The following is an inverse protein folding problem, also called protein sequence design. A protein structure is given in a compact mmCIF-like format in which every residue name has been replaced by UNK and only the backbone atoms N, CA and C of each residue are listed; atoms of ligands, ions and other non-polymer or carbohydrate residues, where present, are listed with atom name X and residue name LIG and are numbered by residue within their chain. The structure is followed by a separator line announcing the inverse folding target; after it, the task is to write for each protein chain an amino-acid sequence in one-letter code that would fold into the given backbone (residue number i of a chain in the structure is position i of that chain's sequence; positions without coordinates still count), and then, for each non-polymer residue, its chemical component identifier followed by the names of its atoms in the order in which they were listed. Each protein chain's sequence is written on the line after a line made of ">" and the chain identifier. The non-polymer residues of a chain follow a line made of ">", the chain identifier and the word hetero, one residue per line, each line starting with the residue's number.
data_IF_102277093759
#
_entry.id   IF_102277093759
#
_cell.length_a   1.000
_cell.length_b   1.000
_cell.length_c   1.000
_cell.angle_alpha   90.00
_cell.angle_beta   90.00
_cell.angle_gamma   90.00
#
_symmetry.space_group_name_H-M   'P 1'
#
loop_
_entity.id
_entity.type
_entity.pdbx_description
1 polymer ?
#
# COMPACT_ATOMS: atom_id res chain seq x y z
N UNK A 1 -21.99 -0.18 -7.94
CA UNK A 1 -21.88 -0.86 -6.72
C UNK A 1 -20.55 -0.32 -5.75
N UNK A 2 -20.88 0.46 -4.35
CA UNK A 2 -19.57 0.96 -4.00
C UNK A 2 -19.63 -0.44 -2.88
N UNK A 3 -18.47 -1.61 -3.69
CA UNK A 3 -17.57 -2.43 -3.75
C UNK A 3 -17.06 -1.80 -2.43
N UNK A 4 -16.99 -2.61 -1.15
CA UNK A 4 -16.35 -2.60 -0.64
C UNK A 4 -14.97 -3.20 -0.25
N UNK A 5 -13.72 -2.76 -0.23
CA UNK A 5 -12.67 -3.26 -0.30
C UNK A 5 -12.52 -4.04 1.63
N UNK A 6 -12.07 -4.91 1.45
CA UNK A 6 -11.83 -5.14 3.35
C UNK A 6 -10.45 -5.75 3.47
N UNK A 7 -9.52 -4.15 3.27
CA UNK A 7 -8.38 -4.46 3.48
C UNK A 7 -8.29 -4.63 4.92
N UNK A 8 -6.48 -5.57 4.78
CA UNK A 8 -6.13 -6.08 6.34
C UNK A 8 -4.36 -5.51 6.16
N UNK A 9 -4.85 -4.89 7.55
CA UNK A 9 -3.17 -4.82 7.48
C UNK A 9 -2.48 -6.25 8.78
N UNK A 10 -2.00 -6.76 7.90
CA UNK A 10 -1.02 -7.58 8.52
C UNK A 10 -0.87 -8.06 10.08
N UNK A 11 0.60 -6.45 10.01
CA UNK A 11 1.28 -6.09 11.01
C UNK A 11 1.00 -3.98 11.52
N UNK A 12 0.11 -4.59 12.20
CA UNK A 12 -0.75 -2.89 12.43
C UNK A 12 0.63 -2.21 13.56
N UNK A 13 0.98 -2.91 14.20
CA UNK A 13 1.93 -2.01 15.41
C UNK A 13 2.93 -2.03 14.53
N UNK A 14 3.35 -2.43 13.74
CA UNK A 14 4.39 -1.23 12.85
C UNK A 14 4.34 -0.18 12.21
N UNK A 15 3.20 0.21 11.64
CA UNK A 15 2.16 1.17 11.46
C UNK A 15 2.32 2.17 12.65
N UNK A 16 1.96 1.58 14.03
CA UNK A 16 1.63 2.21 14.97
C UNK A 16 3.23 2.79 15.84
N UNK A 17 3.94 1.85 15.86
CA UNK A 17 5.47 2.44 15.56
C UNK A 17 6.09 3.14 15.00
N UNK A 18 5.82 3.24 14.20
CA UNK A 18 6.40 4.57 12.88
C UNK A 18 5.36 5.46 13.34
N UNK A 19 4.32 5.62 13.25
CA UNK A 19 3.18 6.95 13.99
C UNK A 19 3.62 7.42 14.83
N UNK A 20 4.46 6.53 16.09
CA UNK A 20 4.78 7.27 17.35
C UNK A 20 6.01 7.92 17.04
N UNK A 21 7.03 7.48 16.43
CA UNK A 21 8.20 8.42 15.80
C UNK A 21 7.73 9.16 15.14
N UNK A 22 7.15 8.98 13.92
CA UNK A 22 6.75 10.29 12.96
C UNK A 22 6.05 11.61 13.20
N UNK A 23 5.51 11.19 14.71
CA UNK A 23 5.06 12.44 15.74
C UNK A 23 5.73 13.09 16.64
N UNK A 24 7.08 12.72 17.15
CA UNK A 24 8.69 12.83 17.26
C UNK A 24 9.36 13.53 16.27
N UNK A 25 8.93 13.53 15.07
CA UNK A 25 9.97 13.81 13.78
C UNK A 25 11.19 13.32 13.76
N UNK A 26 10.63 11.76 13.99
CA UNK A 26 11.71 10.98 13.76
C UNK A 26 11.81 9.47 13.22
N UNK A 27 12.08 9.89 11.45
CA UNK A 27 11.85 9.01 10.41
C UNK A 27 13.10 7.97 10.23
N UNK A 28 12.65 6.64 9.62
CA UNK A 28 13.52 6.18 8.96
C UNK A 28 14.29 6.31 7.58
N UNK A 29 15.00 5.56 7.40
CA UNK A 29 15.99 5.77 6.18
C UNK A 29 14.74 6.25 5.13
N UNK A 30 15.23 6.65 3.79
CA UNK A 30 14.30 6.85 2.56
C UNK A 30 13.98 5.60 1.68
N UNK A 31 12.83 4.95 1.16
CA UNK A 31 12.22 4.36 1.00
C UNK A 31 12.10 3.03 1.66
N UNK A 32 12.12 3.21 2.74
CA UNK A 32 12.35 2.50 4.03
C UNK A 32 10.80 1.53 4.31
N UNK A 33 10.21 0.52 4.30
CA UNK A 33 9.61 -0.41 4.65
C UNK A 33 9.17 0.20 5.92
N UNK A 34 7.76 0.07 6.24
CA UNK A 34 6.87 0.25 7.50
C UNK A 34 5.58 -0.91 7.57
N UNK A 35 5.32 -1.34 6.46
CA UNK A 35 4.23 -2.48 7.29
C UNK A 35 3.54 -2.32 5.28
N UNK A 36 2.32 -3.55 5.19
CA UNK A 36 1.78 -3.56 4.16
C UNK A 36 0.43 -4.18 4.77
N UNK A 37 -0.73 -3.46 3.36
CA UNK A 37 -1.79 -3.37 3.89
C UNK A 37 -2.56 -4.37 2.78
N UNK A 38 -3.37 -5.50 2.63
CA UNK A 38 -3.72 -6.05 1.61
C UNK A 38 -5.39 -6.64 1.21
N UNK A 39 -5.74 -6.67 0.03
CA UNK A 39 -7.02 -6.64 -0.10
C UNK A 39 -6.97 -8.50 -1.58
N UNK A 40 -7.34 -9.62 -0.82
CA UNK A 40 -7.17 -10.30 -1.95
C UNK A 40 -5.74 -10.73 -2.23
N UNK A 41 -5.60 -10.94 -3.38
CA UNK A 41 -4.11 -10.71 -4.17
C UNK A 41 -3.16 -9.01 -4.47
N UNK A 42 -4.01 -8.38 -4.11
CA UNK A 42 -3.85 -6.88 -3.82
C UNK A 42 -2.74 -6.58 -2.73
N UNK A 43 -1.79 -6.27 -2.66
CA UNK A 43 -0.85 -5.45 -1.32
C UNK A 43 -0.36 -3.81 -2.02
N UNK A 44 -1.10 -3.37 -0.69
CA UNK A 44 -0.09 -2.02 -0.86
C UNK A 44 1.02 -2.19 0.44
N UNK A 45 2.13 -1.71 -0.52
CA UNK A 45 2.92 -1.53 1.12
C UNK A 45 3.20 -0.12 1.18
N UNK A 46 3.81 0.45 2.47
CA UNK A 46 3.29 1.50 3.18
C UNK A 46 5.17 1.72 3.46
N UNK A 47 5.40 2.34 2.63
CA UNK A 47 6.51 3.14 2.85
C UNK A 47 6.98 4.85 3.18
N UNK A 48 8.62 4.57 3.69
CA UNK A 48 8.75 6.03 4.26
C UNK A 48 9.21 6.74 2.86
N UNK A 49 9.07 7.99 2.23
CA UNK A 49 9.36 8.64 1.65
C UNK A 49 10.29 9.76 1.90
N UNK A 50 11.53 10.56 1.93
CA UNK A 50 11.93 11.14 2.14
C UNK A 50 12.17 12.27 0.59
N UNK A 51 11.20 13.59 0.20
CA UNK A 51 11.69 14.02 -1.08
C UNK A 51 11.78 15.68 -0.91
N UNK A 52 12.75 16.42 -1.22
CA UNK A 52 12.91 17.65 -0.69
C UNK A 52 12.82 18.00 0.61
N UNK A 53 13.40 17.04 1.67
CA UNK A 53 13.33 17.75 2.74
C UNK A 53 12.20 17.25 3.49
N UNK A 54 10.97 16.96 2.90
CA UNK A 54 9.64 16.71 3.13
C UNK A 54 9.44 15.24 3.27
N UNK A 55 9.10 14.14 4.31
CA UNK A 55 8.38 13.16 5.02
C UNK A 55 7.44 12.69 4.17
N UNK A 56 7.26 11.86 3.62
CA UNK A 56 5.80 11.46 3.14
C UNK A 56 5.80 9.85 3.43
N UNK A 57 4.25 9.30 3.62
CA UNK A 57 3.93 8.08 3.69
C UNK A 57 3.57 7.59 2.22
N UNK A 58 4.00 6.72 1.29
CA UNK A 58 3.98 6.35 0.45
C UNK A 58 2.96 4.87 0.74
N UNK A 59 1.90 5.14 -0.39
CA UNK A 59 1.26 3.26 -0.20
C UNK A 59 2.10 2.89 -2.09
N UNK A 60 2.60 1.78 -2.68
CA UNK A 60 2.86 1.69 -3.52
C UNK A 60 2.23 -0.11 -4.17
N UNK A 61 1.16 0.14 -4.93
CA UNK A 61 0.49 -1.00 -5.04
C UNK A 61 0.90 -2.24 -5.82
N UNK A 62 0.89 -3.40 -5.23
CA UNK A 62 1.61 -4.35 -6.16
C UNK A 62 0.57 -5.77 -6.13
N UNK A 63 0.30 -6.70 -7.06
CA UNK A 63 -0.74 -7.34 -7.64
C UNK A 63 0.20 -8.90 -7.61
N UNK A 64 -0.62 -9.45 -7.17
CA UNK A 64 -0.37 -11.25 -6.92
C UNK A 64 -0.65 -11.54 -8.23
N UNK A 65 -0.20 -12.90 -8.61
CA UNK A 65 -0.62 -13.94 -9.76
C UNK A 65 -0.64 -13.40 -11.29
N UNK A 66 0.38 -12.17 -11.67
CA UNK A 66 0.98 -11.79 -12.49
C UNK A 66 2.30 -11.64 -12.70
N UNK A 67 2.56 -12.48 -13.79
CA UNK A 67 4.28 -12.92 -14.09
C UNK A 67 4.72 -11.73 -14.97
N UNK A 68 5.03 -11.16 -14.61
CA UNK A 68 5.51 -10.03 -15.75
C UNK A 68 7.36 -9.43 -15.93
N UNK A 69 7.53 -10.64 -14.90
CA UNK A 69 8.84 -10.51 -14.78
C UNK A 69 9.63 -9.77 -13.51
N UNK A 70 8.36 -8.77 -13.22
CA UNK A 70 9.00 -8.30 -12.10
C UNK A 70 9.78 -8.52 -10.60
N UNK A 71 8.74 -9.03 -10.13
CA UNK A 71 8.94 -10.03 -8.80
C UNK A 71 8.19 -11.33 -8.80
N UNK A 72 9.19 -12.15 -7.81
CA UNK A 72 8.97 -13.49 -7.32
C UNK A 72 8.86 -13.43 -5.53
N UNK A 73 7.51 -13.10 -4.87
CA UNK A 73 7.53 -13.99 -3.40
C UNK A 73 8.15 -15.40 -3.44
N UNK A 74 8.24 -15.47 -1.93
CA UNK A 74 8.71 -16.96 -1.84
C UNK A 74 7.33 -16.83 -1.04
N UNK A 75 6.49 -17.82 -1.35
CA UNK A 75 5.54 -18.13 -0.35
C UNK A 75 5.68 -20.10 -0.06
N UNK A 76 6.01 -20.23 0.87
CA UNK A 76 6.06 -21.59 1.82
C UNK A 76 6.78 -22.85 0.28
N UNK A 77 7.87 -21.94 0.22
CA UNK A 77 9.04 -22.18 -0.56
C UNK A 77 8.88 -22.29 -2.25
N UNK A 78 7.40 -21.88 -2.50
CA UNK A 78 6.89 -21.48 -3.95
C UNK A 78 7.16 -20.29 -4.68
N UNK A 79 7.86 -19.98 -5.81
CA UNK A 79 8.05 -18.72 -6.45
C UNK A 79 6.52 -18.51 -7.04
N UNK A 80 5.63 -17.61 -6.12
CA UNK A 80 5.11 -16.69 -6.84
C UNK A 80 5.00 -15.17 -7.34
N UNK A 81 4.75 -15.47 -8.44
CA UNK A 81 4.97 -13.64 -9.18
C UNK A 81 3.74 -12.74 -8.92
N UNK A 82 4.54 -11.92 -8.93
CA UNK A 82 3.91 -10.58 -9.02
C UNK A 82 4.57 -9.43 -9.52
N UNK A 83 3.41 -8.19 -9.77
CA UNK A 83 3.76 -7.28 -10.96
C UNK A 83 3.49 -5.78 -10.01
N UNK A 84 4.44 -4.87 -9.90
CA UNK A 84 3.76 -3.63 -9.41
C UNK A 84 3.01 -2.33 -10.47
N UNK A 85 2.35 -1.92 -10.12
CA UNK A 85 1.39 -1.26 -10.45
C UNK A 85 1.62 0.37 -10.05
N UNK A 86 2.19 1.04 -11.19
CA UNK A 86 3.02 2.21 -11.14
C UNK A 86 2.19 3.06 -11.40
N UNK A 87 0.97 3.00 -11.90
CA UNK A 87 -0.42 3.71 -12.13
C UNK A 87 -1.02 4.19 -10.76
N UNK A 88 -1.05 3.50 -9.66
CA UNK A 88 -1.99 3.58 -8.91
C UNK A 88 -0.94 3.29 -7.32
N UNK A 89 -0.70 4.57 -6.58
CA UNK A 89 -0.01 4.82 -5.55
C UNK A 89 -0.48 6.11 -5.01
N UNK A 90 -0.16 6.15 -3.99
CA UNK A 90 -0.48 7.81 -3.04
C UNK A 90 0.64 7.96 -2.42
N UNK A 91 0.89 9.35 -2.37
CA UNK A 91 2.12 9.86 -0.94
C UNK A 91 1.57 10.87 -0.16
N UNK A 92 0.80 10.74 1.24
CA UNK A 92 0.90 12.14 2.00
C UNK A 92 1.87 12.13 2.57
N UNK A 93 1.64 13.78 2.66
CA UNK A 93 2.98 14.11 3.56
C UNK A 93 2.51 13.34 4.93
N UNK A 94 3.69 13.44 5.80
CA UNK A 94 3.64 13.05 7.08
C UNK A 94 3.21 13.87 8.00
N UNK A 95 3.46 15.33 8.11
CA UNK A 95 2.49 16.24 8.75
C UNK A 95 1.01 16.33 8.60
N UNK A 96 0.71 15.92 7.78
CA UNK A 96 -0.94 16.04 7.72
C UNK A 96 -1.63 14.90 8.20
N UNK A 97 -0.78 13.76 8.48
CA UNK A 97 -1.34 12.46 8.75
C UNK A 97 -0.86 11.84 10.26
N UNK A 98 0.59 12.71 10.43
CA UNK A 98 0.97 11.79 11.65
C UNK A 98 0.41 11.75 13.27
N UNK A 99 -0.63 12.72 13.48
CA UNK A 99 -1.32 13.26 14.41
C UNK A 99 -2.59 12.05 14.60
N UNK A 100 -2.77 11.60 13.50
CA UNK A 100 -3.98 10.78 13.39
C UNK A 100 -3.76 9.19 14.30
N UNK A 101 -4.70 8.58 14.17
CA UNK A 101 -4.33 6.68 14.82
C UNK A 101 -3.96 5.75 13.54
N UNK A 102 -3.44 4.85 14.38
CA UNK A 102 -3.76 3.98 12.84
C UNK A 102 -4.84 3.10 11.85
N UNK A 103 -5.81 3.52 12.88
CA UNK A 103 -7.04 3.15 11.95
C UNK A 103 -7.41 4.10 11.19
N UNK A 104 -7.54 5.39 11.46
CA UNK A 104 -7.76 6.29 10.48
C UNK A 104 -6.73 6.61 9.69
N UNK A 105 -5.52 6.30 9.82
CA UNK A 105 -4.19 6.70 8.42
C UNK A 105 -5.06 5.18 7.67
N UNK A 106 -5.16 3.80 8.32
CA UNK A 106 -5.09 2.58 7.04
C UNK A 106 -6.79 3.02 6.42
N UNK A 107 -7.86 3.91 6.94
CA UNK A 107 -8.98 4.50 5.84
C UNK A 107 -8.50 5.04 4.99
N UNK A 108 -7.60 6.44 5.62
CA UNK A 108 -7.36 7.23 5.09
C UNK A 108 -6.60 6.89 3.55
N UNK A 109 -5.73 5.84 4.03
CA UNK A 109 -5.04 5.27 2.52
C UNK A 109 -6.03 4.05 1.64
N UNK A 110 -7.18 3.42 2.40
CA UNK A 110 -8.04 2.53 1.70
C UNK A 110 -8.78 3.21 0.74
N UNK A 111 -9.57 4.55 1.07
CA UNK A 111 -10.45 5.47 0.63
C UNK A 111 -9.73 5.75 -0.57
N UNK A 112 -8.88 6.04 -0.63
CA UNK A 112 -7.77 7.01 -1.39
C UNK A 112 -7.25 5.77 -2.66
N UNK A 113 -6.91 4.97 -2.05
CA UNK A 113 -6.66 3.79 -3.20
C UNK A 113 -8.06 2.93 -3.72
N UNK A 114 -8.93 2.77 -2.62
CA UNK A 114 -10.18 2.28 -3.77
C UNK A 114 -10.10 3.39 -4.77
N UNK A 115 -10.33 5.09 -4.73
CA UNK A 115 -10.73 5.27 -6.04
C UNK A 115 -9.79 5.56 -7.12
N UNK A 116 -8.21 5.52 -6.67
CA UNK A 116 -7.09 5.41 -7.61
C UNK A 116 -7.39 3.77 -8.30
N UNK A 117 -7.79 2.65 -7.89
CA UNK A 117 -8.56 1.43 -8.54
C UNK A 117 -9.45 1.95 -9.61
N UNK A 118 -10.88 2.37 -9.03
CA UNK A 118 -11.72 2.57 -9.56
C UNK A 118 -11.53 3.44 -10.53
N UNK A 119 -10.67 4.22 -10.02
CA UNK A 119 -10.64 5.49 -11.96
C UNK A 119 -9.62 4.66 -12.59
N UNK A 120 -8.64 3.97 -12.10
CA UNK A 120 -7.45 3.39 -13.35
C UNK A 120 -8.17 1.96 -13.66
N UNK A 121 -8.94 1.54 -13.18
CA UNK A 121 -9.55 -0.38 -13.12
C UNK A 121 -9.27 -0.53 -15.10
N UNK A 122 -8.85 0.49 -15.99
CA UNK A 122 -9.15 0.14 -17.56
C UNK A 122 -7.37 0.23 -17.82
N UNK A 123 -6.55 0.72 -17.24
CA UNK A 123 -5.85 1.17 -17.47
C UNK A 123 -4.69 0.17 -16.98
N UNK A 124 -4.70 -0.40 -15.89
CA UNK A 124 -3.82 -1.57 -15.82
C UNK A 124 -3.96 -2.56 -17.08
N UNK A 125 -2.83 -2.91 -18.01
CA UNK A 125 -3.33 -3.81 -18.86
C UNK A 125 -3.27 -5.42 -18.59
N UNK A 126 -2.84 -5.79 -17.41
CA UNK A 126 -2.98 -7.34 -16.91
C UNK A 126 -4.10 -8.46 -16.57
N UNK A 127 -4.86 -7.06 -15.95
CA UNK A 127 -6.16 -7.75 -15.18
C UNK A 127 -7.14 -6.55 -14.48
N UNK A 128 -8.49 -7.19 -14.29
CA UNK A 128 -9.17 -6.09 -13.43
C UNK A 128 -8.46 -6.47 -11.91
N UNK A 129 -8.43 -4.70 -11.34
CA UNK A 129 -7.79 -5.21 -10.23
C UNK A 129 -8.92 -4.85 -8.94
N UNK A 130 -9.87 -4.62 -9.15
CA UNK A 130 -11.16 -4.82 -8.85
C UNK A 130 -11.42 -6.31 -8.40
N UNK A 131 -11.56 -6.91 -9.67
CA UNK A 131 -11.67 -8.74 -9.78
C UNK A 131 -10.08 -9.14 -8.64
N UNK A 132 -9.02 -8.63 -8.64
CA UNK A 132 -8.37 -9.23 -7.80
C UNK A 132 -8.34 -9.19 -6.75
N UNK A 133 -8.64 -7.88 -5.84
CA UNK A 133 -9.19 -7.32 -4.40
C UNK A 133 -10.23 -8.24 -4.24
N UNK A 134 -11.11 -8.97 -4.83
CA UNK A 134 -12.22 -9.94 -4.62
C UNK A 134 -11.43 -11.41 -4.75
N UNK A 135 -10.22 -11.80 -5.20
CA UNK A 135 -9.55 -13.34 -4.94
C UNK A 135 -9.19 -13.35 -3.45
N UNK A 136 -9.44 -14.77 -2.86
CA UNK A 136 -9.33 -14.92 -1.95
C UNK A 136 -8.72 -16.37 -1.70
#
# INVERSE_FOLDING_TARGET
>A
MNEKFNWVCDNIGLLETWLKNARNNVFPDNDDFITHIRVGVLCLDLINKNIDDIEYLCADLYVGGIDTGYGYANLEGESYPYDYCDEIGHCWKVDDIKNEDSDSVLKIVAEEIENQIVKNEQKYPYCSLIGKAMES
#
